data_IF_848798361269
#
_entry.id   IF_848798361269
#
_cell.length_a   1.000
_cell.length_b   1.000
_cell.length_c   1.000
_cell.angle_alpha   90.00
_cell.angle_beta   90.00
_cell.angle_gamma   90.00
#
_symmetry.space_group_name_H-M   'P 1'
#
loop_
_entity.id
_entity.type
_entity.pdbx_description
1 polymer ?
#
# COMPACT_ATOMS: atom_id res chain seq x y z
N UNK A 1 -18.74 -3.00 -11.59
CA UNK A 1 -18.46 -1.52 -11.45
C UNK A 1 -17.63 -0.67 -10.53
N UNK A 2 -17.98 -0.33 -9.28
CA UNK A 2 -17.51 0.13 -8.42
C UNK A 2 -16.50 -0.33 -8.21
N UNK A 3 -15.71 -1.33 -7.96
CA UNK A 3 -14.49 -2.27 -7.78
C UNK A 3 -13.59 -2.06 -8.35
N UNK A 4 -14.21 -1.83 -9.96
CA UNK A 4 -12.87 -1.88 -11.25
C UNK A 4 -12.35 -0.10 -11.05
N UNK A 5 -13.62 1.28 -10.46
CA UNK A 5 -13.16 2.14 -10.40
C UNK A 5 -12.47 2.69 -9.10
N UNK A 6 -13.02 1.77 -8.52
CA UNK A 6 -11.48 1.87 -6.98
C UNK A 6 -10.34 1.49 -7.42
N UNK A 7 -10.15 0.14 -8.00
CA UNK A 7 -8.60 -0.02 -8.55
C UNK A 7 -7.82 1.35 -9.42
N UNK A 8 -8.94 1.90 -10.58
CA UNK A 8 -8.20 2.38 -10.97
C UNK A 8 -8.07 3.89 -10.47
N UNK A 9 -8.65 4.48 -9.35
CA UNK A 9 -8.27 5.38 -8.56
C UNK A 9 -7.18 5.00 -7.50
N UNK A 10 -6.77 3.94 -6.97
CA UNK A 10 -5.73 3.43 -6.45
C UNK A 10 -4.49 3.21 -7.54
N UNK A 11 -4.45 3.23 -8.27
CA UNK A 11 -3.74 3.55 -9.04
C UNK A 11 -3.14 4.48 -9.70
N UNK A 12 -4.01 5.21 -9.69
CA UNK A 12 -4.05 6.85 -10.14
C UNK A 12 -3.23 8.43 -9.31
N UNK A 13 -3.77 7.37 -8.02
CA UNK A 13 -2.97 7.99 -6.69
C UNK A 13 -1.77 7.51 -6.55
N UNK A 14 -1.52 6.19 -6.56
CA UNK A 14 -0.02 5.84 -6.44
C UNK A 14 0.77 6.15 -7.29
N UNK A 15 0.68 6.58 -8.65
CA UNK A 15 1.50 7.10 -9.36
C UNK A 15 1.57 8.77 -9.39
N UNK A 16 0.79 8.88 -9.21
CA UNK A 16 0.54 11.08 -8.43
C UNK A 16 1.22 10.93 -7.19
N UNK A 17 1.35 9.91 -6.57
CA UNK A 17 2.58 10.11 -4.96
C UNK A 17 4.08 9.40 -5.60
N UNK A 18 3.99 8.85 -6.73
CA UNK A 18 5.52 8.39 -6.95
C UNK A 18 6.26 9.82 -7.83
N UNK A 19 4.87 10.80 -8.84
CA UNK A 19 5.88 11.56 -8.87
C UNK A 19 6.04 12.52 -7.84
N UNK A 20 5.11 12.77 -6.30
CA UNK A 20 6.21 13.51 -5.68
C UNK A 20 7.19 12.76 -4.54
N UNK A 21 7.47 11.83 -4.99
CA UNK A 21 8.45 11.12 -4.09
C UNK A 21 9.12 11.70 -3.26
N UNK A 22 10.30 12.83 -3.90
CA UNK A 22 11.14 13.26 -3.52
C UNK A 22 10.46 14.22 -2.01
N UNK A 23 9.78 14.84 -2.59
CA UNK A 23 9.04 15.85 -1.61
C UNK A 23 8.63 14.96 -0.52
N UNK A 24 8.37 13.73 -0.73
CA UNK A 24 7.70 12.98 0.34
C UNK A 24 9.20 12.42 1.43
N UNK A 25 9.74 12.09 0.79
CA UNK A 25 11.22 11.23 1.20
C UNK A 25 12.22 12.62 2.12
N UNK A 26 11.97 13.86 1.31
CA UNK A 26 12.91 15.13 1.94
C UNK A 26 11.88 15.55 3.58
N UNK A 27 10.88 15.69 3.47
CA UNK A 27 9.45 15.55 4.63
C UNK A 27 9.90 14.68 5.47
N UNK A 28 10.23 13.69 5.10
CA UNK A 28 10.26 12.27 6.54
C UNK A 28 12.13 12.37 6.57
N UNK A 29 12.92 12.84 5.90
CA UNK A 29 14.29 12.92 6.19
C UNK A 29 14.65 14.12 7.63
N UNK A 30 13.20 15.35 7.13
CA UNK A 30 13.51 16.45 7.75
C UNK A 30 12.62 15.75 9.19
N UNK A 31 11.82 14.63 9.13
CA UNK A 31 11.09 14.33 10.54
C UNK A 31 12.04 13.22 10.97
N UNK A 32 13.37 12.84 10.94
CA UNK A 32 14.43 12.04 11.64
C UNK A 32 14.65 12.20 12.96
N UNK A 33 14.86 13.88 13.38
CA UNK A 33 14.49 14.42 14.53
C UNK A 33 13.66 14.29 15.20
N UNK A 34 12.15 13.71 15.01
CA UNK A 34 11.06 13.76 15.61
C UNK A 34 11.15 13.32 16.44
N UNK A 35 10.57 13.29 17.65
CA UNK A 35 9.52 11.58 18.99
C UNK A 35 8.98 10.99 18.25
N UNK A 36 8.96 10.66 17.08
CA UNK A 36 7.86 9.77 16.52
C UNK A 36 8.75 8.63 16.26
N UNK A 37 8.58 7.35 17.46
CA UNK A 37 9.28 5.86 17.78
C UNK A 37 9.79 5.33 16.67
N UNK A 38 8.68 5.12 16.25
CA UNK A 38 9.39 3.89 14.78
C UNK A 38 10.20 4.91 13.69
N UNK A 39 10.01 6.21 13.43
CA UNK A 39 10.83 6.88 12.93
C UNK A 39 12.52 7.77 13.40
N UNK A 40 12.41 8.06 14.70
CA UNK A 40 13.50 8.20 15.29
C UNK A 40 14.53 7.29 16.30
N UNK A 41 14.06 6.05 15.84
CA UNK A 41 14.56 5.25 16.20
C UNK A 41 15.59 4.25 14.94
N UNK A 42 15.72 4.60 13.43
CA UNK A 42 16.06 4.57 12.69
C UNK A 42 15.66 5.53 11.37
N UNK A 43 15.91 6.29 11.49
CA UNK A 43 15.52 6.97 10.06
C UNK A 43 16.04 6.94 8.78
N UNK A 44 17.39 6.62 8.58
CA UNK A 44 17.55 5.85 7.40
C UNK A 44 17.19 4.94 6.47
N UNK A 45 17.12 3.77 7.74
CA UNK A 45 16.09 2.68 7.37
C UNK A 45 14.49 2.98 7.05
N UNK A 46 14.14 3.64 7.53
CA UNK A 46 12.55 4.52 7.20
C UNK A 46 12.28 4.79 5.70
N UNK A 47 13.57 5.51 5.40
CA UNK A 47 13.54 6.66 4.42
C UNK A 47 13.76 5.20 3.14
N UNK A 48 14.84 4.45 2.93
CA UNK A 48 15.07 3.63 2.02
C UNK A 48 13.91 2.81 1.99
N UNK A 49 13.19 2.50 3.27
CA UNK A 49 11.79 1.53 2.96
C UNK A 49 10.63 2.00 2.35
N UNK A 50 10.66 3.70 2.55
CA UNK A 50 9.68 4.62 1.75
C UNK A 50 10.15 4.71 0.19
N UNK A 51 11.40 4.71 0.03
CA UNK A 51 11.94 4.72 -1.43
C UNK A 51 11.49 3.30 -1.98
N UNK A 52 11.88 2.22 -1.41
CA UNK A 52 11.21 0.80 -2.06
C UNK A 52 9.87 0.70 -2.26
N UNK A 53 8.75 1.22 -1.53
CA UNK A 53 7.62 1.23 -1.33
C UNK A 53 6.98 2.09 -2.81
N UNK A 54 7.92 3.13 -3.08
CA UNK A 54 7.10 3.88 -4.32
C UNK A 54 7.85 3.28 -5.13
N UNK A 55 8.96 2.59 -5.58
CA UNK A 55 9.17 1.32 -6.92
C UNK A 55 9.37 2.63 -7.82
N UNK A 56 10.58 3.39 -7.62
CA UNK A 56 10.85 4.68 -8.60
C UNK A 56 11.55 4.07 -9.61
N UNK A 57 11.63 2.46 -10.03
CA UNK A 57 12.25 1.68 -10.65
C UNK A 57 11.41 1.31 -12.04
N UNK A 58 10.04 1.64 -11.66
CA UNK A 58 9.33 1.04 -12.63
C UNK A 58 8.70 2.39 -13.41
N UNK A 59 8.44 2.01 -14.59
CA UNK A 59 7.58 3.62 -15.67
C UNK A 59 5.85 3.54 -15.12
N UNK A 60 5.50 4.20 -15.56
CA UNK A 60 3.67 4.85 -14.94
C UNK A 60 2.93 3.75 -15.18
N UNK A 61 3.13 2.45 -16.42
CA UNK A 61 2.33 1.63 -16.61
C UNK A 61 2.50 0.38 -15.94
N UNK A 62 3.88 -0.21 -15.87
CA UNK A 62 4.44 -1.18 -14.95
C UNK A 62 3.95 -0.84 -13.33
N UNK A 63 4.05 0.42 -12.66
CA UNK A 63 3.52 0.64 -11.86
C UNK A 63 1.90 0.50 -11.29
N UNK A 64 1.52 0.42 -12.29
CA UNK A 64 -0.53 0.17 -12.50
C UNK A 64 -0.79 -1.19 -11.93
N UNK A 65 0.12 -2.14 -12.86
CA UNK A 65 0.51 -3.56 -13.01
C UNK A 65 0.89 -3.79 -11.61
N UNK A 66 1.77 -3.56 -11.16
CA UNK A 66 2.05 -4.00 -10.10
C UNK A 66 1.57 -3.38 -8.68
N UNK A 67 1.20 -2.23 -8.63
CA UNK A 67 -0.22 -2.12 -7.92
C UNK A 67 -1.48 -3.04 -8.09
N UNK A 68 -2.15 -3.06 -9.02
CA UNK A 68 -2.85 -3.98 -8.90
C UNK A 68 -2.71 -5.11 -8.81
N UNK A 69 -1.49 -5.62 -9.25
CA UNK A 69 -1.47 -6.98 -8.34
C UNK A 69 -1.60 -7.21 -6.99
N UNK A 70 -0.97 -6.29 -6.17
CA UNK A 70 -0.51 -5.93 -4.98
C UNK A 70 -2.59 -5.96 -4.44
N UNK A 71 -3.41 -5.65 -4.59
CA UNK A 71 -4.90 -5.07 -4.56
C UNK A 71 -5.53 -6.70 -4.59
N UNK A 72 -4.85 -7.06 -5.67
CA UNK A 72 -5.69 -8.46 -6.12
C UNK A 72 -5.09 -9.85 -5.13
N UNK A 73 -3.73 -10.17 -5.19
CA UNK A 73 -3.14 -10.64 -3.65
C UNK A 73 -4.12 -10.39 -2.52
N UNK A 74 -4.21 -8.89 -1.75
CA UNK A 74 -4.92 -8.37 -0.59
C UNK A 74 -6.23 -9.22 -0.83
N UNK A 75 -6.93 -8.84 -1.95
CA UNK A 75 -8.23 -9.33 -2.05
C UNK A 75 -8.73 -11.06 -1.52
N UNK A 76 -7.64 -11.58 -2.70
CA UNK A 76 -7.54 -13.06 -2.54
C UNK A 76 -7.00 -13.77 -1.06
N UNK A 77 -6.79 -12.85 -0.15
CA UNK A 77 -5.76 -13.42 0.81
C UNK A 77 -7.29 -13.45 1.74
N UNK A 78 -7.91 -12.37 1.61
CA UNK A 78 -8.79 -11.93 2.30
C UNK A 78 -10.42 -13.17 2.62
N UNK A 79 -10.54 -13.16 1.10
CA UNK A 79 -11.71 -13.59 0.65
C UNK A 79 -12.16 -15.20 1.56
N UNK A 80 -11.08 -16.23 1.64
CA UNK A 80 -11.23 -16.72 2.57
C UNK A 80 -11.58 -16.88 3.58
N UNK A 81 -10.92 -15.96 4.29
CA UNK A 81 -11.41 -15.40 6.05
C UNK A 81 -12.86 -14.97 6.21
N UNK A 82 -13.23 -14.29 5.24
CA UNK A 82 -14.65 -14.35 4.83
C UNK A 82 -15.73 -14.74 5.00
N UNK A 83 -15.21 -15.83 3.57
CA UNK A 83 -16.05 -17.49 3.74
C UNK A 83 -15.84 -18.56 4.85
N UNK A 84 -14.70 -18.39 5.34
CA UNK A 84 -15.08 -19.03 6.65
C UNK A 84 -15.64 -18.48 7.93
N UNK A 85 -15.78 -17.42 7.79
CA UNK A 85 -16.55 -16.61 8.45
C UNK A 85 -17.94 -16.74 8.67
N UNK A 86 -17.95 -16.57 7.35
CA UNK A 86 -20.11 -16.90 7.11
C UNK A 86 -19.92 -18.31 7.67
N UNK A 87 -19.26 -19.10 7.02
CA UNK A 87 -19.31 -20.50 7.09
C UNK A 87 -19.67 -21.22 8.55
N UNK A 88 -18.98 -20.69 9.84
CA UNK A 88 -19.27 -20.50 10.95
C UNK A 88 -20.77 -20.22 11.31
N UNK A 89 -20.84 -19.15 10.70
CA UNK A 89 -21.96 -18.25 11.41
C UNK A 89 -23.15 -19.57 10.91
N UNK A 90 -23.07 -19.55 8.84
CA UNK A 90 -24.13 -20.62 9.06
C UNK A 90 -24.66 -21.96 9.47
N UNK A 91 -23.19 -22.70 10.34
CA UNK A 91 -23.09 -23.74 10.90
C UNK A 91 -23.65 -23.06 12.65
N UNK A 92 -23.50 -22.08 12.91
CA UNK A 92 -23.95 -21.72 14.33
C UNK A 92 -25.37 -21.52 14.21
N UNK A 93 -25.93 -21.13 13.08
CA UNK A 93 -27.39 -20.84 13.09
C UNK A 93 -28.19 -22.68 12.52
N UNK A 94 -27.82 -23.57 12.64
CA UNK A 94 -28.22 -24.68 11.74
C UNK A 94 -28.42 -25.41 12.92
#
# INVERSE_FOLDING_TARGET
>A
QYYTRFKSYCCEAYNILRKSSNLILNLFYLMAGSNIPDIASDPEKGILKLQEKFRLDLDDEAAIHFFQDLINESVSALFPQMVETIHRWAQYWR
#
